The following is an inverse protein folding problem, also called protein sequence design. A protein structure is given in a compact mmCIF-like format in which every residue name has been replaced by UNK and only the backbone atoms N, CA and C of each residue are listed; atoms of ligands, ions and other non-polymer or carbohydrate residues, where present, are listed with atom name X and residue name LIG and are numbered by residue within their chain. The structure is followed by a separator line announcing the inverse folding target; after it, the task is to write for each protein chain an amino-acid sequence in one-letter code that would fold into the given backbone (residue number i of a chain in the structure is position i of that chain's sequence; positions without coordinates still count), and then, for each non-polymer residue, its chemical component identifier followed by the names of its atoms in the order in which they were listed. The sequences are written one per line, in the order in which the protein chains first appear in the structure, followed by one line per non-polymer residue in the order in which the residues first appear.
data_IF_573116506431
#
_entry.id   IF_573116506431
#
_cell.length_a   1.000
_cell.length_b   1.000
_cell.length_c   1.000
_cell.angle_alpha   90.00
_cell.angle_beta   90.00
_cell.angle_gamma   90.00
#
_symmetry.space_group_name_H-M   'P 1'
#
loop_
_entity.id
_entity.type
_entity.pdbx_description
1 polymer ?
#
# COMPACT_ATOMS: atom_id res chain seq x y z
N UNK A 1 18.06 10.26 -0.29
CA UNK A 1 17.11 9.00 -1.13
C UNK A 1 15.81 9.11 0.04
N UNK A 2 14.32 9.58 -0.29
CA UNK A 2 13.23 10.17 -0.22
C UNK A 2 12.51 8.66 0.73
N UNK A 3 13.18 8.07 0.83
CA UNK A 3 12.15 7.32 1.69
C UNK A 3 11.29 7.06 2.28
N UNK A 4 9.88 6.86 2.09
CA UNK A 4 8.63 6.95 3.03
C UNK A 4 8.56 6.79 4.75
N UNK A 5 8.55 7.60 5.17
CA UNK A 5 8.36 6.58 7.09
C UNK A 5 7.15 6.15 7.04
N UNK A 6 6.64 4.91 7.97
CA UNK A 6 5.48 4.83 8.27
C UNK A 6 4.39 5.40 9.09
N UNK A 7 5.40 5.67 9.66
CA UNK A 7 4.72 7.01 11.33
C UNK A 7 4.37 8.26 10.58
N UNK A 8 5.29 8.65 9.53
CA UNK A 8 4.48 10.00 8.68
C UNK A 8 3.49 9.93 8.09
N UNK A 9 3.05 8.23 7.58
CA UNK A 9 2.09 7.97 6.26
C UNK A 9 1.18 7.48 7.57
N UNK A 10 1.14 6.98 8.40
CA UNK A 10 0.10 7.20 9.50
C UNK A 10 -0.55 8.00 9.83
N UNK A 11 0.51 9.44 10.41
CA UNK A 11 -0.55 10.48 10.57
C UNK A 11 -1.29 11.51 9.55
N UNK A 12 -0.62 11.11 8.60
CA UNK A 12 -1.22 11.61 7.13
C UNK A 12 -3.09 10.76 6.83
N UNK A 13 -2.65 9.25 7.42
CA UNK A 13 -4.05 8.56 6.98
C UNK A 13 -5.03 8.99 8.55
N UNK A 14 -4.69 9.53 9.90
CA UNK A 14 -5.61 9.95 11.05
C UNK A 14 -6.48 11.43 10.29
N UNK A 15 -5.07 11.96 9.84
CA UNK A 15 -5.71 13.12 8.99
C UNK A 15 -6.59 13.20 8.40
N UNK A 16 -6.74 12.09 7.20
CA UNK A 16 -7.97 11.83 5.93
C UNK A 16 -6.83 12.57 4.95
N UNK A 17 -5.89 12.39 4.74
CA UNK A 17 -4.76 13.35 4.08
C UNK A 17 -5.03 12.40 2.91
N UNK A 18 -5.94 11.76 2.43
CA UNK A 18 -5.71 10.53 1.53
C UNK A 18 -6.41 10.92 -0.09
N UNK A 19 -5.71 10.30 -1.26
CA UNK A 19 -6.38 10.98 -2.64
C UNK A 19 -6.40 9.69 -3.18
N UNK A 20 -7.90 9.60 -3.64
CA UNK A 20 -8.61 8.55 -4.29
C UNK A 20 -8.63 8.71 -5.56
N UNK A 21 -8.16 8.52 -6.82
CA UNK A 21 -8.15 8.45 -7.95
C UNK A 21 -9.16 7.90 -8.53
N UNK A 22 -9.87 7.66 -9.60
CA UNK A 22 -10.82 7.47 -10.58
C UNK A 22 -10.53 5.38 -10.69
N UNK A 23 -9.27 5.67 -11.01
CA UNK A 23 -8.18 4.11 -11.31
C UNK A 23 -8.55 3.70 -10.38
N UNK A 24 -7.82 3.66 -9.40
CA UNK A 24 -8.18 3.14 -7.59
C UNK A 24 -9.08 2.81 -7.25
N UNK A 25 -10.58 3.26 -7.40
CA UNK A 25 -11.66 3.22 -7.14
C UNK A 25 -12.27 1.86 -7.76
N UNK A 26 -12.00 2.32 -9.23
CA UNK A 26 -12.05 0.62 -9.98
C UNK A 26 -11.40 -0.12 -9.53
N UNK A 27 -10.16 0.02 -9.18
CA UNK A 27 -9.59 -1.51 -8.85
C UNK A 27 -9.95 -2.10 -7.69
N UNK A 28 -10.51 -0.83 -6.52
CA UNK A 28 -10.95 -1.43 -4.85
C UNK A 28 -12.00 -2.24 -5.26
N UNK A 29 -12.90 -1.74 -6.38
CA UNK A 29 -14.03 -2.26 -6.33
C UNK A 29 -14.42 -3.60 -7.19
N UNK A 30 -13.20 -3.59 -8.12
CA UNK A 30 -13.14 -4.72 -8.81
C UNK A 30 -12.88 -5.90 -7.72
N UNK A 31 -12.22 -5.60 -6.55
CA UNK A 31 -11.32 -6.55 -5.62
C UNK A 31 -12.05 -6.74 -4.51
N UNK A 32 -12.93 -6.04 -4.10
CA UNK A 32 -14.18 -5.96 -2.69
C UNK A 32 -13.25 -5.31 -1.96
N UNK A 33 -12.41 -4.76 -2.23
CA UNK A 33 -11.60 -4.02 -1.01
C UNK A 33 -12.02 -2.33 -0.67
N UNK A 34 -12.53 -2.34 0.41
CA UNK A 34 -13.29 -1.09 1.24
C UNK A 34 -12.05 -0.03 1.53
N UNK A 35 -12.17 1.14 1.79
CA UNK A 35 -11.31 1.91 2.25
C UNK A 35 -10.70 1.73 3.83
N UNK A 36 -11.78 1.33 4.49
CA UNK A 36 -11.82 0.61 5.38
C UNK A 36 -10.09 -0.13 5.55
N UNK A 37 -10.55 -0.89 5.07
CA UNK A 37 -9.20 -1.89 4.61
C UNK A 37 -8.01 -1.85 4.28
N UNK A 38 -7.96 -0.68 3.55
CA UNK A 38 -6.84 0.37 3.53
C UNK A 38 -6.39 1.17 4.21
N UNK A 39 -6.90 2.07 4.83
CA UNK A 39 -6.64 2.91 6.11
C UNK A 39 -6.06 1.63 6.90
N UNK A 40 -6.62 0.18 7.47
CA UNK A 40 -6.41 -0.61 8.52
C UNK A 40 -4.78 -0.83 7.86
N UNK A 41 -5.03 -1.36 6.74
CA UNK A 41 -3.70 -1.77 6.29
C UNK A 41 -2.36 -0.76 6.59
N UNK A 42 -2.76 0.77 6.23
CA UNK A 42 -1.79 1.55 6.30
C UNK A 42 -1.34 1.77 7.98
N UNK A 43 -2.13 1.86 8.95
CA UNK A 43 -1.94 1.73 10.45
C UNK A 43 -1.24 0.22 10.73
N UNK A 44 -1.66 -0.74 10.80
CA UNK A 44 -1.31 -1.85 11.12
C UNK A 44 0.03 -2.50 10.54
N UNK A 45 0.02 -2.56 9.15
CA UNK A 45 0.60 -2.73 8.71
C UNK A 45 2.77 -2.43 8.56
N UNK A 46 3.47 -3.25 7.45
CA UNK A 46 4.60 -2.20 7.64
C UNK A 46 5.09 -1.69 5.82
N UNK A 47 6.16 -1.27 5.89
CA UNK A 47 6.87 -1.16 5.04
C UNK A 47 7.85 -2.22 4.19
N UNK A 48 7.40 -2.92 3.25
CA UNK A 48 8.07 -4.44 2.68
C UNK A 48 9.21 -3.88 1.56
N UNK A 49 8.33 -2.61 0.69
CA UNK A 49 9.32 -1.98 -0.79
C UNK A 49 9.15 -0.83 -0.65
N UNK A 50 10.66 -0.20 -0.68
CA UNK A 50 10.45 1.42 -1.13
C UNK A 50 10.79 1.53 -2.18
N UNK A 51 9.93 2.50 -2.87
CA UNK A 51 10.69 2.91 -4.54
C UNK A 51 10.56 4.64 -4.59
N UNK A 52 11.75 5.11 -3.90
CA UNK A 52 11.64 6.33 -3.88
C UNK A 52 12.49 7.23 -5.00
N UNK A 53 12.35 6.71 -6.10
CA UNK A 53 12.65 7.02 -7.20
C UNK A 53 11.44 6.73 -8.66
N UNK A 54 10.23 6.87 -7.62
CA UNK A 54 8.99 6.39 -8.00
C UNK A 54 8.42 7.91 -8.99
N UNK A 55 7.60 8.40 -10.06
CA UNK A 55 6.88 9.43 -10.45
C UNK A 55 5.56 9.55 -10.20
N UNK A 56 5.08 10.38 -9.18
CA UNK A 56 5.40 11.57 -9.35
C UNK A 56 6.22 11.77 -8.05
N UNK A 57 6.01 11.09 -7.43
CA UNK A 57 6.07 10.94 -5.70
C UNK A 57 7.19 9.74 -5.51
N UNK A 58 7.81 9.65 -4.13
CA UNK A 58 8.29 8.45 -3.83
C UNK A 58 7.22 7.96 -3.53
N UNK A 59 7.44 6.41 -3.54
CA UNK A 59 5.87 5.36 -3.37
C UNK A 59 6.81 3.88 -2.22
N UNK A 60 6.00 3.16 -1.81
CA UNK A 60 6.05 2.19 -1.19
C UNK A 60 5.07 1.09 -1.17
N UNK A 61 5.52 -0.38 -0.71
CA UNK A 61 4.39 -0.92 -0.93
C UNK A 61 4.03 -1.44 0.92
N UNK A 62 3.42 -1.42 1.26
CA UNK A 62 3.04 -1.70 2.55
C UNK A 62 1.97 -2.96 2.66
N UNK A 63 3.08 -3.87 3.51
CA UNK A 63 2.11 -5.77 3.58
C UNK A 63 1.55 -5.20 5.16
N UNK A 64 -0.11 -5.24 5.09
CA UNK A 64 -0.59 -5.78 6.69
C UNK A 64 -1.87 -6.29 5.78
N UNK A 65 -2.83 -6.17 6.83
CA UNK A 65 -4.34 -6.76 6.39
C UNK A 65 -5.32 -5.80 6.46
N UNK A 66 -6.77 -6.36 5.75
CA UNK A 66 -7.70 -5.81 5.68
C UNK A 66 -8.15 -5.86 6.94
N UNK A 67 -9.51 -5.56 7.38
CA UNK A 67 -10.52 -5.23 8.57
C UNK A 67 -11.12 -6.44 9.51
N UNK A 68 -10.64 -7.84 8.26
CA UNK A 68 -11.11 -8.86 8.97
C UNK A 68 -9.84 -9.57 9.31
N UNK A 69 -8.43 -9.20 8.83
CA UNK A 69 -7.50 -9.54 8.82
C UNK A 69 -6.52 -11.18 7.81
N UNK A 70 -7.25 -10.41 7.08
CA UNK A 70 -6.90 -11.11 5.83
C UNK A 70 -5.75 -10.14 5.31
N UNK A 71 -5.03 -11.00 4.75
CA UNK A 71 -3.27 -10.21 3.91
C UNK A 71 -3.86 -9.48 2.67
N UNK A 72 -3.30 -8.63 3.19
CA UNK A 72 -3.50 -7.16 1.99
C UNK A 72 -2.37 -6.33 1.76
N UNK A 73 -2.17 -6.38 0.44
CA UNK A 73 -0.69 -5.26 0.47
C UNK A 73 -1.49 -3.85 -0.25
N UNK A 74 -0.79 -2.68 -0.07
CA UNK A 74 -1.51 -1.66 -0.41
C UNK A 74 0.18 -0.76 -0.93
N UNK A 75 -0.02 0.04 -2.31
CA UNK A 75 1.17 0.61 -2.74
C UNK A 75 0.46 1.74 -2.80
N UNK A 76 1.23 3.09 -1.81
CA UNK A 76 1.04 4.29 -1.97
C UNK A 76 2.16 5.29 -2.26
N UNK A 77 2.05 6.34 -2.65
CA UNK A 77 2.82 7.32 -2.79
C UNK A 77 2.34 8.86 -1.91
N UNK A 78 3.53 9.54 -1.49
CA UNK A 78 3.20 10.73 -0.71
C UNK A 78 4.17 11.84 -0.85
N UNK A 79 3.94 13.01 -0.92
CA UNK A 79 4.59 13.80 -1.10
C UNK A 79 5.09 14.76 -0.18
N UNK A 80 4.95 14.05 1.58
CA UNK A 80 4.46 15.03 2.58
C UNK A 80 3.48 15.01 2.96
N UNK A 81 2.74 15.41 1.81
CA UNK A 81 1.59 16.24 2.74
C UNK A 81 -0.34 14.87 2.46
N UNK A 82 0.18 14.75 1.30
CA UNK A 82 -1.04 14.06 1.16
C UNK A 82 -0.71 12.58 0.65
N UNK A 83 -1.34 11.29 0.99
CA UNK A 83 -1.18 10.23 0.37
C UNK A 83 -1.57 10.15 -0.63
N UNK A 84 -1.52 9.00 -1.90
CA UNK A 84 -1.97 8.73 -3.05
C UNK A 84 -1.81 7.54 -3.01
N UNK A 85 -3.05 7.00 -3.19
CA UNK A 85 -3.35 5.15 -3.12
C UNK A 85 -2.89 4.98 -3.93
N UNK A 86 -2.13 3.96 -5.13
CA UNK A 86 -2.02 3.88 -6.21
C UNK A 86 -2.71 2.48 -6.16
N UNK A 87 -2.33 1.39 -5.75
CA UNK A 87 -3.36 0.22 -5.71
C UNK A 87 -3.87 -0.10 -4.41
N UNK A 88 -4.52 -1.57 -4.21
CA UNK A 88 -4.03 -2.31 -3.29
C UNK A 88 -5.07 -3.58 -3.30
N UNK A 89 -4.42 -4.74 -3.18
CA UNK A 89 -4.52 -6.04 -3.36
C UNK A 89 -4.21 -7.10 -2.73
N UNK A 90 -4.65 -8.28 -2.36
CA UNK A 90 -4.42 -9.46 -1.56
C UNK A 90 -3.00 -10.16 -1.93
N UNK A 91 -2.03 -10.18 -1.39
CA UNK A 91 -0.50 -10.92 -2.09
C UNK A 91 -1.05 -12.28 -2.81
N UNK A 92 -0.63 -13.07 -3.03
CA UNK A 92 -0.37 -14.27 -4.12
C UNK A 92 1.11 -15.18 -3.77
N UNK A 93 0.61 -16.21 -3.46
CA UNK A 93 2.20 -17.31 -3.65
C UNK A 93 2.48 -17.24 -4.58
N UNK A 94 2.36 -16.85 -6.13
CA UNK A 94 2.98 -16.61 -7.19
C UNK A 94 3.79 -15.74 -7.24
N UNK A 95 3.34 -14.60 -6.32
CA UNK A 95 4.20 -13.55 -7.04
C UNK A 95 5.13 -13.30 -5.62
N UNK A 96 4.71 -13.71 -3.76
CA UNK A 96 5.46 -13.83 -3.18
C UNK A 96 5.75 -15.20 -1.93
N UNK A 97 6.70 -15.08 -1.70
CA UNK A 97 6.90 -16.60 -0.68
C UNK A 97 5.78 -16.30 0.07
N UNK A 98 5.99 -17.93 1.02
CA UNK A 98 5.08 -18.16 2.09
C UNK A 98 4.39 -17.21 3.07
N UNK A 99 5.64 -16.12 3.42
CA UNK A 99 5.73 -14.94 4.33
C UNK A 99 4.57 -13.85 3.38
N UNK A 100 3.96 -13.97 2.50
CA UNK A 100 3.42 -13.07 1.54
C UNK A 100 4.29 -11.47 1.35
N UNK A 101 5.61 -11.62 2.04
CA UNK A 101 6.00 -10.50 2.42
C UNK A 101 7.16 -10.41 1.36
N UNK A 102 7.89 -11.21 0.95
CA UNK A 102 9.38 -11.20 0.41
C UNK A 102 8.76 -11.58 -1.20
N UNK A 103 9.08 -10.57 -2.45
CA UNK A 103 8.75 -11.04 -3.81
C UNK A 103 9.38 -12.25 -3.89
N UNK A 104 8.84 -13.02 -4.48
CA UNK A 104 10.08 -14.66 -5.59
C UNK A 104 10.63 -13.66 -7.02
N UNK A 105 12.04 -13.69 -6.38
CA UNK A 105 12.95 -13.59 -7.80
C UNK A 105 12.22 -14.08 -8.70
N UNK A 106 12.24 -13.36 -9.88
CA UNK A 106 11.49 -14.19 -11.41
C UNK A 106 13.24 -14.11 -11.66
N UNK A 107 13.91 -15.53 -11.62
CA UNK A 107 15.17 -15.87 -12.40
C UNK A 107 14.09 -15.58 -13.47
N UNK A 108 15.30 -15.01 -14.67
CA UNK A 108 14.87 -15.32 -15.87
C UNK A 108 15.18 -16.31 -16.11
#
# INVERSE_FOLDING_TARGET
MNELNLDDLRKLCESGNIKWTKHVIKRLQERQIYREDVYHAIFHGKIIEQYPDAFPNPACLISGTDTNDTPLHVVVGADGVIITVITAYTPTLDKFDTNLETRKENKP
#
